data_IF_293374994460
#
_entry.id   IF_293374994460
#
_cell.length_a   1.000
_cell.length_b   1.000
_cell.length_c   1.000
_cell.angle_alpha   90.00
_cell.angle_beta   90.00
_cell.angle_gamma   90.00
#
_symmetry.space_group_name_H-M   'P 1'
#
loop_
_entity.id
_entity.type
_entity.pdbx_description
1 polymer ?
#
# COMPACT_ATOMS: atom_id res chain seq x y z
N UNK A 1 -5.92 -40.41 -7.06
CA UNK A 1 -6.83 -39.49 -7.07
C UNK A 1 -6.89 -38.42 -5.72
N UNK A 2 -6.07 -38.10 -5.10
CA UNK A 2 -6.07 -37.68 -3.36
C UNK A 2 -4.45 -36.51 -3.18
N UNK A 3 -3.69 -36.27 -4.14
CA UNK A 3 -2.60 -35.31 -4.06
C UNK A 3 -3.11 -33.89 -4.81
N UNK A 4 -4.23 -34.05 -5.09
CA UNK A 4 -4.29 -32.24 -5.72
C UNK A 4 -5.26 -31.33 -5.32
N UNK A 5 -5.77 -31.45 -4.19
CA UNK A 5 -6.53 -30.69 -3.11
C UNK A 5 -5.32 -29.64 -2.53
N UNK A 6 -4.69 -30.25 -2.21
CA UNK A 6 -3.80 -29.75 -1.11
C UNK A 6 -2.78 -28.25 -1.41
N UNK A 7 -2.53 -28.38 -2.78
CA UNK A 7 -1.80 -27.52 -3.65
C UNK A 7 -2.60 -25.59 -3.30
N UNK A 8 -3.69 -26.34 -3.44
CA UNK A 8 -4.81 -25.02 -3.93
C UNK A 8 -5.01 -23.82 -2.90
N UNK A 9 -4.35 -24.31 -1.43
CA UNK A 9 -4.23 -23.79 0.01
C UNK A 9 -3.38 -22.95 0.18
N UNK A 10 -2.12 -23.14 -0.18
CA UNK A 10 -1.36 -22.63 -0.26
C UNK A 10 -0.41 -21.45 -0.83
N UNK A 11 -1.07 -21.12 -1.82
CA UNK A 11 -0.76 -20.30 -2.68
C UNK A 11 -1.80 -19.17 -1.83
N UNK A 12 -1.31 -18.59 -1.06
CA UNK A 12 -1.97 -17.52 0.45
C UNK A 12 -2.17 -16.32 -0.28
N UNK A 13 -3.78 -16.04 0.01
CA UNK A 13 -4.10 -14.69 -0.59
C UNK A 13 -3.25 -13.98 -0.62
N UNK A 14 -2.10 -13.06 -1.31
CA UNK A 14 -1.93 -12.28 -1.07
C UNK A 14 -3.16 -11.04 -0.43
N UNK A 15 -3.30 -11.19 0.79
CA UNK A 15 -4.59 -9.87 1.16
C UNK A 15 -4.23 -8.87 0.88
N UNK A 16 -4.95 -8.16 -0.59
CA UNK A 16 -4.97 -6.84 0.09
C UNK A 16 -5.06 -5.93 1.01
N UNK A 17 -4.09 -5.47 1.35
CA UNK A 17 -3.95 -4.94 2.48
C UNK A 17 -4.91 -3.52 2.39
N UNK A 18 -6.02 -3.48 3.19
CA UNK A 18 -6.84 -2.04 3.36
C UNK A 18 -6.04 -0.93 3.60
N UNK A 19 -6.39 -0.02 3.14
CA UNK A 19 -5.46 1.16 3.73
C UNK A 19 -6.43 2.42 3.99
N UNK A 20 -6.40 3.20 4.71
CA UNK A 20 -7.36 4.12 5.27
C UNK A 20 -6.58 5.68 5.35
N UNK A 21 -6.84 6.70 5.06
CA UNK A 21 -5.85 8.06 4.71
C UNK A 21 -6.17 8.69 6.59
N UNK A 22 -4.90 8.87 6.58
CA UNK A 22 -4.36 9.76 7.79
C UNK A 22 -5.34 10.80 8.27
N UNK A 23 -6.11 11.28 8.84
CA UNK A 23 -6.83 12.45 8.97
C UNK A 23 -6.17 13.31 10.73
N UNK A 24 -5.61 14.29 10.68
CA UNK A 24 -5.80 15.14 9.44
C UNK A 24 -3.68 14.50 9.12
N UNK A 25 -3.79 15.15 7.50
CA UNK A 25 -2.44 14.51 6.65
C UNK A 25 -1.34 15.27 7.92
N UNK A 26 -1.27 15.90 8.51
CA UNK A 26 0.14 16.46 9.24
C UNK A 26 -0.06 15.52 10.25
N UNK A 27 -0.56 14.70 10.77
CA UNK A 27 0.18 13.30 11.88
C UNK A 27 0.82 12.63 10.70
N UNK A 28 1.05 12.18 9.44
CA UNK A 28 1.93 11.20 8.90
C UNK A 28 3.26 11.16 9.96
N UNK A 29 3.44 9.76 9.92
CA UNK A 29 4.99 9.36 10.42
C UNK A 29 5.83 9.59 9.55
N UNK A 30 5.84 9.93 8.23
CA UNK A 30 6.31 9.45 6.89
C UNK A 30 6.29 10.29 5.73
N UNK A 31 7.20 10.91 5.38
CA UNK A 31 6.56 12.39 4.11
C UNK A 31 6.15 12.02 2.58
N UNK A 32 4.87 12.09 2.49
CA UNK A 32 4.90 11.50 1.02
C UNK A 32 5.10 13.14 0.05
N UNK A 33 5.65 12.50 -1.17
CA UNK A 33 6.15 13.61 -2.06
C UNK A 33 4.95 13.59 -3.26
N UNK A 34 5.09 14.88 -3.96
CA UNK A 34 4.40 15.26 -5.25
C UNK A 34 3.19 14.98 -5.07
N UNK A 35 2.61 15.23 -4.24
CA UNK A 35 0.96 15.34 -3.76
C UNK A 35 0.28 14.03 -3.49
N UNK A 36 1.49 12.45 -3.29
CA UNK A 36 1.05 11.80 -2.96
C UNK A 36 0.46 11.73 -0.92
N UNK A 37 -0.61 11.06 -0.99
CA UNK A 37 -1.52 11.20 0.44
C UNK A 37 -1.00 9.96 0.78
N UNK A 38 -0.68 10.39 2.44
CA UNK A 38 -0.17 9.22 3.55
C UNK A 38 -1.63 9.03 4.07
N UNK A 39 -1.69 7.03 4.05
CA UNK A 39 -2.42 6.37 4.78
C UNK A 39 -1.88 5.32 5.57
N UNK A 40 -2.93 4.87 6.18
CA UNK A 40 -2.15 3.79 7.24
C UNK A 40 -2.78 2.18 6.73
N UNK A 41 -2.25 1.35 7.54
CA UNK A 41 -2.57 -0.07 7.00
C UNK A 41 -3.62 -0.34 8.46
N UNK A 42 -4.55 -0.51 7.77
CA UNK A 42 -6.62 -1.01 8.62
C UNK A 42 -5.79 -2.14 9.41
N UNK A 43 -5.05 -3.22 9.34
CA UNK A 43 -5.01 -4.34 10.48
C UNK A 43 -3.74 -3.71 11.15
N UNK A 44 -3.16 -2.94 10.73
CA UNK A 44 -1.86 -2.26 11.96
C UNK A 44 -1.59 -1.01 11.14
N UNK A 45 -2.45 -0.18 11.91
CA UNK A 45 -2.52 1.78 11.97
C UNK A 45 -1.24 2.22 12.22
N UNK A 46 0.41 1.29 12.88
CA UNK A 46 1.70 2.16 13.29
C UNK A 46 2.25 2.27 12.20
N UNK A 47 1.61 1.40 10.81
CA UNK A 47 2.63 1.19 9.71
C UNK A 47 1.70 2.46 8.64
N UNK A 48 2.56 3.37 8.39
CA UNK A 48 2.12 4.62 7.08
C UNK A 48 2.41 4.06 5.94
N UNK A 49 2.32 4.40 5.05
CA UNK A 49 2.67 4.65 3.42
C UNK A 49 1.96 5.69 2.90
N UNK A 50 2.52 5.94 1.73
CA UNK A 50 1.79 6.75 0.60
C UNK A 50 1.38 6.09 -0.45
N UNK A 51 0.44 7.06 -0.55
CA UNK A 51 -0.67 6.80 -1.92
C UNK A 51 -0.21 7.33 -2.97
N UNK A 52 0.03 7.26 -4.30
CA UNK A 52 0.85 8.27 -5.26
C UNK A 52 -0.47 8.39 -6.17
N UNK A 53 -0.25 9.50 -6.76
CA UNK A 53 -1.06 9.98 -7.90
C UNK A 53 -0.95 8.64 -9.19
N UNK A 54 -1.84 8.17 -9.65
CA UNK A 54 -1.66 6.86 -10.05
C UNK A 54 -1.10 7.84 -11.85
N UNK A 55 -0.30 6.95 -12.35
CA UNK A 55 0.78 6.55 -13.33
C UNK A 55 1.17 7.92 -13.62
N UNK A 56 1.56 8.86 -12.63
CA UNK A 56 2.58 10.08 -12.74
C UNK A 56 3.13 10.03 -11.60
N UNK A 57 3.51 9.15 -10.96
CA UNK A 57 4.28 9.39 -9.92
C UNK A 57 4.43 7.92 -8.93
N UNK A 58 5.64 7.44 -8.27
CA UNK A 58 6.31 5.91 -7.95
C UNK A 58 7.17 5.83 -6.86
N UNK A 59 7.23 5.01 -6.12
CA UNK A 59 8.09 4.71 -5.02
C UNK A 59 7.35 4.97 -3.60
N UNK A 60 7.85 4.81 -2.60
CA UNK A 60 7.54 4.57 -1.20
C UNK A 60 7.30 5.89 -0.52
N UNK A 61 7.30 6.81 -1.03
CA UNK A 61 7.30 8.12 -0.68
C UNK A 61 6.69 9.46 -1.87
N UNK A 62 6.18 8.28 -3.04
CA UNK A 62 6.04 8.83 -4.30
C UNK A 62 7.16 10.04 -4.77
N UNK A 63 8.51 9.43 -4.75
CA UNK A 63 9.47 10.44 -5.16
C UNK A 63 10.12 9.83 -6.35
N UNK A 64 9.59 9.29 -7.46
CA UNK A 64 9.80 8.95 -8.52
C UNK A 64 8.56 9.40 -9.80
N UNK A 65 9.28 10.19 -10.92
CA UNK A 65 7.95 10.37 -11.81
C UNK A 65 7.72 8.60 -12.72
N UNK A 66 6.78 8.97 -12.90
CA UNK A 66 6.06 7.58 -13.69
C UNK A 66 7.03 8.07 -15.31
N UNK A 67 7.11 6.83 -16.05
CA UNK A 67 7.66 6.99 -17.64
C UNK A 67 6.58 6.83 -17.98
N UNK A 68 5.68 8.13 -18.75
CA UNK A 68 4.69 7.64 -19.77
C UNK A 68 5.25 7.25 -20.88
#
# INVERSE_FOLDING_TARGET
MRSLCLAMCLLALARAQRKAFVNPQSECRIQCLNGGFCAYLVDNPTVHTCLCLLDMFTGDHCQYRGKH
#
